data_IF_769307998402
#
_entry.id   IF_769307998402
#
_cell.length_a   1.000
_cell.length_b   1.000
_cell.length_c   1.000
_cell.angle_alpha   90.00
_cell.angle_beta   90.00
_cell.angle_gamma   90.00
#
_symmetry.space_group_name_H-M   'P 1'
#
loop_
_entity.id
_entity.type
_entity.pdbx_description
1 polymer ?
#
# COMPACT_ATOMS: atom_id res chain seq x y z
N UNK A 1 21.12 -15.33 -11.76
CA UNK A 1 21.47 -14.26 -10.66
C UNK A 1 20.57 -13.05 -10.97
N UNK A 2 20.59 -12.75 -12.37
CA UNK A 2 19.75 -11.77 -12.72
C UNK A 2 18.25 -11.33 -12.57
N UNK A 3 17.84 -13.16 -12.61
CA UNK A 3 16.17 -12.85 -12.60
C UNK A 3 15.46 -12.56 -11.45
N UNK A 4 16.63 -13.32 -10.09
CA UNK A 4 16.15 -13.08 -8.64
C UNK A 4 16.15 -11.79 -8.37
N UNK A 5 17.26 -11.17 -8.84
CA UNK A 5 17.39 -9.72 -7.89
C UNK A 5 16.57 -8.70 -9.01
N UNK A 6 15.81 -9.05 -10.49
CA UNK A 6 14.45 -8.34 -10.87
C UNK A 6 13.29 -8.35 -10.36
N UNK A 7 13.34 -9.72 -9.64
CA UNK A 7 12.05 -10.09 -8.92
C UNK A 7 11.98 -9.30 -7.54
N UNK A 8 12.64 -8.86 -6.66
CA UNK A 8 13.24 -8.51 -4.88
C UNK A 8 12.95 -7.09 -5.85
N UNK A 9 13.33 -6.69 -6.96
CA UNK A 9 13.40 -5.16 -7.19
C UNK A 9 11.57 -4.48 -7.48
N UNK A 10 10.89 -5.94 -8.18
CA UNK A 10 9.33 -5.54 -8.27
C UNK A 10 8.75 -5.94 -7.27
N UNK A 11 9.16 -6.96 -6.62
CA UNK A 11 7.95 -7.54 -5.33
C UNK A 11 8.48 -5.46 -4.09
N UNK A 12 9.83 -5.55 -3.77
CA UNK A 12 10.42 -4.70 -3.05
C UNK A 12 9.22 -2.89 -3.21
N UNK A 13 9.36 -3.07 -5.04
CA UNK A 13 8.53 -1.81 -4.96
C UNK A 13 7.37 -1.59 -5.02
N UNK A 14 6.55 -2.54 -4.61
CA UNK A 14 5.26 -3.20 -4.96
C UNK A 14 4.92 -2.57 -3.22
N UNK A 15 5.86 -3.40 -2.62
CA UNK A 15 5.77 -3.21 -1.45
C UNK A 15 5.59 -1.97 -0.38
N UNK A 16 6.73 -1.18 -1.01
CA UNK A 16 7.31 0.34 -0.42
C UNK A 16 6.34 1.25 -0.67
N UNK A 17 5.27 0.98 -1.86
CA UNK A 17 4.02 1.48 -2.48
C UNK A 17 3.20 1.28 -1.81
N UNK A 18 3.00 0.32 -1.42
CA UNK A 18 1.71 0.16 0.06
C UNK A 18 1.62 0.51 0.95
N UNK A 19 2.85 0.25 1.65
CA UNK A 19 3.55 0.65 3.00
C UNK A 19 3.26 2.51 2.88
N UNK A 20 3.67 3.26 2.17
CA UNK A 20 3.86 4.28 1.84
C UNK A 20 2.86 5.83 1.69
N UNK A 21 1.96 4.51 1.00
CA UNK A 21 0.25 5.20 1.10
C UNK A 21 -0.69 4.72 2.03
N UNK A 22 -0.61 3.20 2.75
CA UNK A 22 -1.07 3.21 3.91
C UNK A 22 -1.19 3.95 4.77
N UNK A 23 0.43 3.98 5.42
CA UNK A 23 0.78 5.45 6.49
C UNK A 23 0.46 6.57 6.17
N UNK A 24 0.84 7.25 4.60
CA UNK A 24 -0.09 8.76 4.44
C UNK A 24 -1.24 8.95 4.88
N UNK A 25 -2.08 7.83 4.29
CA UNK A 25 -3.73 7.54 4.23
C UNK A 25 -4.06 7.95 6.04
N UNK A 26 -3.47 6.75 6.83
CA UNK A 26 -3.55 6.66 8.26
C UNK A 26 -3.25 7.93 8.87
N UNK A 27 -2.19 8.43 8.83
CA UNK A 27 -1.83 9.87 9.09
C UNK A 27 -2.68 10.75 8.91
N UNK A 28 -3.58 11.18 7.78
CA UNK A 28 -4.07 12.33 7.59
C UNK A 28 -5.18 11.67 8.09
N UNK A 29 -6.19 10.46 8.04
CA UNK A 29 -7.53 10.35 8.99
C UNK A 29 -7.45 10.09 10.43
N UNK A 30 -6.18 9.80 10.85
CA UNK A 30 -5.80 9.75 12.62
C UNK A 30 -6.21 11.58 12.46
N UNK A 31 -5.53 12.56 11.78
CA UNK A 31 -5.11 14.21 12.19
C UNK A 31 -6.67 14.92 11.47
N UNK A 32 -7.50 14.10 10.54
CA UNK A 32 -8.70 14.73 10.04
C UNK A 32 -8.52 15.62 9.10
N UNK A 33 -6.83 15.67 8.70
CA UNK A 33 -6.30 16.26 7.91
C UNK A 33 -5.05 17.80 8.45
N UNK A 34 -5.11 17.83 9.70
CA UNK A 34 -5.01 18.50 10.82
C UNK A 34 -3.03 18.02 10.87
N UNK A 35 -2.24 18.30 9.60
CA UNK A 35 -0.74 18.18 9.91
C UNK A 35 -0.17 18.70 11.24
N UNK A 36 -0.38 19.70 11.72
CA UNK A 36 -0.08 20.25 13.46
C UNK A 36 -0.22 19.64 14.76
N UNK A 37 -0.92 18.82 14.20
CA UNK A 37 -1.35 18.03 15.45
C UNK A 37 -0.73 16.50 15.25
N UNK A 38 0.01 16.25 14.60
CA UNK A 38 0.68 15.09 14.22
C UNK A 38 1.89 14.98 15.97
N UNK A 39 1.71 13.64 16.59
CA UNK A 39 2.51 13.61 17.41
C UNK A 39 3.43 11.73 16.58
N UNK A 40 4.08 11.89 17.92
CA UNK A 40 4.76 9.88 17.81
C UNK A 40 4.00 9.13 17.93
N UNK A 41 3.02 9.46 18.62
CA UNK A 41 1.74 8.50 18.24
C UNK A 41 0.64 8.23 17.24
N UNK A 42 0.99 8.93 16.50
CA UNK A 42 0.07 8.79 15.20
C UNK A 42 1.31 8.21 14.04
N UNK A 43 2.41 8.88 14.29
CA UNK A 43 3.39 8.19 13.26
C UNK A 43 3.57 6.04 13.75
N UNK A 44 3.27 6.29 15.07
CA UNK A 44 3.87 4.67 15.59
C UNK A 44 2.83 3.54 15.00
N UNK A 45 1.46 4.14 14.82
CA UNK A 45 0.07 3.20 14.35
C UNK A 45 0.33 3.76 12.94
N UNK A 46 0.10 4.68 12.50
CA UNK A 46 0.34 5.05 11.17
C UNK A 46 1.64 3.97 9.86
N UNK A 47 2.75 3.82 10.89
CA UNK A 47 4.21 3.18 10.25
C UNK A 47 3.44 1.55 10.17
N UNK A 48 3.05 1.00 12.37
CA UNK A 48 2.39 -0.17 11.81
C UNK A 48 1.32 -0.42 10.90
N UNK A 49 0.23 -0.12 10.55
CA UNK A 49 -0.44 0.10 9.32
C UNK A 49 0.20 -0.23 8.03
N UNK A 50 0.70 0.90 7.88
CA UNK A 50 1.94 0.43 6.80
C UNK A 50 2.77 -0.54 6.26
N UNK A 51 3.47 -0.65 7.47
CA UNK A 51 4.03 -2.30 7.49
C UNK A 51 3.02 -3.16 7.29
N UNK A 52 1.95 -3.45 8.14
CA UNK A 52 1.09 -4.39 7.98
C UNK A 52 0.67 -4.29 6.72
N UNK A 53 0.37 -3.50 5.69
CA UNK A 53 -0.70 -3.39 4.40
C UNK A 53 0.19 -3.87 3.74
N UNK A 54 1.58 -3.45 3.59
CA UNK A 54 3.18 -3.85 3.05
C UNK A 54 3.35 -5.62 3.29
N UNK A 55 2.87 -6.08 4.32
CA UNK A 55 2.59 -7.44 4.91
C UNK A 55 1.90 -7.83 3.41
N UNK A 56 0.76 -7.15 3.45
CA UNK A 56 -0.17 -8.09 2.95
C UNK A 56 -0.23 -7.81 1.26
N UNK A 57 0.39 -6.69 0.92
CA UNK A 57 0.97 -6.69 -0.43
C UNK A 57 1.93 -7.38 -1.39
N UNK A 58 2.84 -7.77 -0.25
CA UNK A 58 4.17 -8.75 -0.28
C UNK A 58 3.45 -10.29 -0.41
N UNK A 59 2.46 -10.83 0.54
CA UNK A 59 2.05 -12.44 0.16
C UNK A 59 0.90 -11.96 -0.93
N UNK A 60 0.62 -11.08 -1.71
CA UNK A 60 -0.52 -10.77 -2.45
C UNK A 60 0.51 -11.12 -4.23
N UNK A 61 2.30 -10.72 -3.83
CA UNK A 61 3.12 -10.59 -5.24
C UNK A 61 3.42 -11.97 -5.14
N UNK A 62 3.09 -12.99 -4.31
CA UNK A 62 3.61 -14.08 -4.58
C UNK A 62 2.26 -14.40 -5.60
N UNK A 63 2.79 -15.55 -6.83
CA UNK A 63 1.62 -15.87 -7.80
C UNK A 63 0.77 -14.97 -8.56
N UNK A 64 0.30 -15.32 -9.43
CA UNK A 64 -0.39 -14.93 -10.57
C UNK A 64 -1.18 -13.62 -10.33
N UNK A 65 -1.51 -13.14 -8.75
CA UNK A 65 -2.12 -12.36 -8.09
C UNK A 65 -1.09 -10.88 -7.97
N UNK A 66 0.30 -11.37 -8.80
CA UNK A 66 1.11 -10.16 -8.82
C UNK A 66 0.60 -8.96 -9.97
N UNK A 67 -0.20 -10.21 -10.92
CA UNK A 67 -1.03 -9.04 -11.73
C UNK A 67 -1.93 -8.08 -11.95
N UNK A 68 -2.68 -8.95 -10.85
CA UNK A 68 -3.45 -7.77 -9.99
C UNK A 68 -3.23 -6.40 -9.61
N UNK A 69 -2.12 -6.30 -8.85
CA UNK A 69 -1.23 -5.60 -8.41
C UNK A 69 -0.60 -4.40 -9.96
N UNK A 70 -0.80 -4.68 -10.68
CA UNK A 70 -0.22 -3.94 -11.67
C UNK A 70 -1.14 -3.12 -12.33
N UNK A 71 -2.24 -3.66 -12.37
CA UNK A 71 -3.59 -2.71 -12.67
C UNK A 71 -4.23 -1.44 -11.55
N UNK A 72 -4.57 -0.41 -12.74
CA UNK A 72 -5.26 0.47 -11.40
C UNK A 72 -6.36 0.03 -10.51
N UNK A 73 -6.97 -0.70 -10.95
CA UNK A 73 -7.93 -1.34 -9.79
C UNK A 73 -7.89 -2.43 -8.96
N UNK A 74 -6.46 -3.26 -9.13
CA UNK A 74 -6.20 -3.84 -8.74
C UNK A 74 -5.24 -3.93 -7.24
N UNK A 75 -4.28 -2.85 -7.95
CA UNK A 75 -3.74 -1.81 -6.74
C UNK A 75 -4.33 -1.15 -5.92
N UNK A 76 -5.34 -0.48 -6.12
CA UNK A 76 -6.74 0.10 -5.82
C UNK A 76 -7.37 -0.80 -4.07
N UNK A 77 -7.71 -2.10 -4.70
CA UNK A 77 -8.62 -2.67 -3.83
C UNK A 77 -7.25 -3.13 -3.04
N UNK A 78 -6.27 -3.76 -3.17
CA UNK A 78 -5.31 -4.45 -2.20
C UNK A 78 -4.91 -3.56 -1.27
N UNK A 79 -4.71 -1.69 -1.86
CA UNK A 79 -4.48 -0.59 -0.49
C UNK A 79 -5.85 -0.58 -0.13
N UNK A 80 -7.13 -0.67 -0.32
CA UNK A 80 -8.31 -0.74 0.45
C UNK A 80 -8.54 -1.75 1.94
N UNK A 81 -7.83 -3.15 0.89
CA UNK A 81 -8.10 -4.37 2.12
C UNK A 81 -6.94 -4.39 2.97
N UNK A 82 -6.00 -4.39 2.25
CA UNK A 82 -4.68 -3.97 3.09
C UNK A 82 -4.86 -3.01 4.58
N UNK A 83 -5.35 -2.25 4.14
CA UNK A 83 -4.83 -0.67 4.71
C UNK A 83 -6.06 -0.84 5.82
N UNK A 84 -7.49 -1.64 5.30
CA UNK A 84 -8.86 -1.64 6.43
C UNK A 84 -8.26 -2.67 7.15
N UNK A 85 -7.38 -3.97 6.78
CA UNK A 85 -6.91 -4.92 7.43
C UNK A 85 -6.17 -4.58 8.94
N UNK A 86 -5.13 -3.59 8.13
CA UNK A 86 -3.82 -3.50 9.00
C UNK A 86 -4.18 -2.49 10.18
N UNK A 87 -5.17 -1.53 9.67
CA UNK A 87 -5.26 -0.16 10.67
C UNK A 87 -6.62 -0.77 11.48
N UNK A 88 -7.51 -1.52 11.82
CA UNK A 88 -8.11 -2.03 12.53
C UNK A 88 -7.34 -2.88 13.24
N UNK A 89 -6.58 -3.80 13.27
CA UNK A 89 -5.26 -4.53 14.07
C UNK A 89 -4.44 -3.48 14.58
N UNK A 90 -4.03 -2.59 13.93
CA UNK A 90 -3.32 -1.59 14.70
C UNK A 90 -4.05 -0.52 15.82
N UNK A 91 -5.11 -0.32 15.66
CA UNK A 91 -5.94 0.37 16.29
C UNK A 91 -6.86 -1.35 17.77
N UNK A 92 -6.36 -2.15 17.47
CA UNK A 92 -6.88 -3.22 18.66
C UNK A 92 -8.55 -3.40 18.21
N UNK A 93 -9.06 -3.10 16.94
CA UNK A 93 -9.59 -4.14 16.76
C UNK A 93 -11.72 -3.18 17.02
N UNK A 94 -11.20 -2.29 17.30
CA UNK A 94 -11.89 -1.80 18.02
C UNK A 94 -13.15 -0.75 17.25
N UNK A 95 -12.06 0.11 15.82
CA UNK A 95 -12.63 1.00 15.37
C UNK A 95 -13.04 0.96 13.86
N UNK A 96 -13.68 0.16 13.45
CA UNK A 96 -14.19 -0.51 12.37
C UNK A 96 -14.75 0.89 11.08
N UNK A 97 -15.05 1.93 11.17
CA UNK A 97 -15.43 2.65 10.56
C UNK A 97 -14.62 3.85 10.12
N UNK A 98 -13.51 4.49 11.29
CA UNK A 98 -12.26 4.38 11.19
C UNK A 98 -11.65 3.85 9.72
N UNK A 99 -11.57 2.26 10.30
CA UNK A 99 -10.20 1.91 9.24
C UNK A 99 -10.84 1.55 8.26
N UNK A 100 -12.42 1.84 7.53
CA UNK A 100 -13.02 1.64 6.42
C UNK A 100 -12.42 2.81 5.59
N UNK A 101 -12.57 3.82 6.49
CA UNK A 101 -12.16 5.35 5.91
C UNK A 101 -10.85 5.14 5.70
N UNK A 102 -10.24 4.84 6.24
CA UNK A 102 -8.46 4.79 6.26
C UNK A 102 -8.49 4.00 4.84
N UNK A 103 -8.65 2.59 4.81
CA UNK A 103 -8.74 2.34 3.56
C UNK A 103 -9.43 2.99 2.62
N UNK A 104 -10.21 3.46 2.28
CA UNK A 104 -10.89 4.22 1.54
C UNK A 104 -9.37 5.20 1.30
N UNK A 105 -9.17 5.95 1.51
CA UNK A 105 -8.13 6.78 1.88
C UNK A 105 -7.07 6.41 0.74
N UNK A 106 -6.47 5.56 1.54
CA UNK A 106 -5.61 4.62 1.01
C UNK A 106 -5.49 3.88 -0.88
N UNK A 107 -6.74 3.25 -0.94
CA UNK A 107 -7.49 3.29 -2.41
C UNK A 107 -7.03 4.19 -3.43
N UNK A 108 -8.01 5.68 -2.99
CA UNK A 108 -7.82 6.59 -3.39
C UNK A 108 -6.70 7.36 -3.83
N UNK A 109 -5.73 7.41 -2.75
CA UNK A 109 -4.46 7.35 -2.97
C UNK A 109 -3.57 6.83 -4.13
N UNK A 110 -3.63 5.51 -3.98
CA UNK A 110 -3.20 4.17 -5.16
C UNK A 110 -3.81 4.24 -6.19
N UNK A 111 -5.14 4.63 -6.23
CA UNK A 111 -5.64 4.98 -7.89
C UNK A 111 -5.23 6.23 -8.24
N UNK A 112 -5.09 7.31 -7.66
CA UNK A 112 -4.69 8.91 -8.14
C UNK A 112 -2.75 8.89 -8.48
N UNK A 113 -2.14 7.91 -7.73
CA UNK A 113 -0.98 7.30 -7.95
C UNK A 113 -0.64 6.66 -9.63
N UNK A 114 -1.88 5.57 -9.38
CA UNK A 114 -1.44 4.94 -10.74
C UNK A 114 -1.42 5.61 -12.23
N UNK A 115 -2.06 6.59 -12.10
CA UNK A 115 -2.37 7.76 -13.32
C UNK A 115 -0.56 8.69 -13.48
N UNK A 116 0.13 8.69 -12.69
CA UNK A 116 1.83 9.15 -12.53
C UNK A 116 2.18 8.33 -12.96
N UNK A 117 3.73 8.88 -13.63
CA UNK A 117 4.48 8.45 -14.55
C UNK A 117 5.27 7.51 -13.54
N UNK A 118 4.91 7.34 -12.42
CA UNK A 118 5.59 6.07 -11.09
C UNK A 118 5.10 4.67 -11.40
N UNK A 119 3.49 4.79 -12.00
CA UNK A 119 2.50 3.13 -12.05
C UNK A 119 3.70 2.59 -13.60
N UNK A 120 3.60 3.93 -14.69
CA UNK A 120 3.99 3.53 -15.88
C UNK A 120 5.50 2.96 -15.78
N UNK A 121 6.41 3.46 -14.74
CA UNK A 121 7.58 2.75 -14.51
C UNK A 121 7.71 1.24 -13.30
N UNK A 122 6.98 1.37 -12.71
CA UNK A 122 6.41 -0.20 -12.39
C UNK A 122 6.21 -1.01 -13.14
N UNK A 123 5.09 -0.51 -14.35
CA UNK A 123 4.60 -1.40 -15.41
C UNK A 123 5.80 -2.03 -16.29
N UNK A 124 6.56 -0.86 -16.27
CA UNK A 124 7.42 -1.37 -17.32
C UNK A 124 9.20 -2.31 -16.25
N UNK A 125 8.84 -2.12 -14.97
CA UNK A 125 9.97 -3.19 -14.65
C UNK A 125 9.23 -4.55 -14.31
N UNK A 126 7.91 -4.71 -14.91
CA UNK A 126 7.21 -5.87 -14.71
C UNK A 126 7.46 -6.79 -16.48
N UNK A 127 6.97 -5.95 -16.78
CA UNK A 127 7.10 -6.33 -18.27
C UNK A 127 8.55 -6.86 -18.86
N UNK A 128 9.69 -6.07 -18.45
CA UNK A 128 11.04 -6.58 -18.44
C UNK A 128 11.36 -8.11 -17.66
N UNK A 129 10.33 -8.05 -16.41
CA UNK A 129 10.68 -9.49 -15.70
C UNK A 129 10.10 -10.84 -17.02
N UNK A 130 8.70 -10.36 -17.26
CA UNK A 130 8.67 -11.41 -17.89
C UNK A 130 8.98 -11.92 -19.84
N UNK A 131 9.87 -10.96 -19.69
CA UNK A 131 11.22 -10.75 -21.01
C UNK A 131 12.51 -11.76 -20.43
N UNK A 132 12.61 -11.93 -19.17
CA UNK A 132 13.47 -12.66 -18.51
C UNK A 132 13.63 -14.01 -17.65
#
# INVERSE_FOLDING_TARGET
MSKFLSDIKVRSTIVIRHITQSTTACLLAMTKGNLYVISWHHWEIAICTGLGTGVISLLASYGDLVKFQTSRYGVAAIAFIGTTIADFISHGGTSWKESLVTGIGAALLSFFVSFTPLDKYLANLQEKKEEN
#
